data_IF_392047322102
#
_entry.id   IF_392047322102
#
_cell.length_a   1.000
_cell.length_b   1.000
_cell.length_c   1.000
_cell.angle_alpha   90.00
_cell.angle_beta   90.00
_cell.angle_gamma   90.00
#
_symmetry.space_group_name_H-M   'P 1'
#
loop_
_entity.id
_entity.type
_entity.pdbx_description
1 polymer ?
#
# COMPACT_ATOMS: atom_id res chain seq x y z
N UNK A 1 -0.53 48.35 1.39
CA UNK A 1 -0.57 46.97 1.47
C UNK A 1 0.95 46.30 1.75
N UNK A 2 1.57 46.28 2.94
CA UNK A 2 2.72 45.83 3.24
C UNK A 2 3.02 44.51 3.05
N UNK A 3 3.59 44.51 2.06
CA UNK A 3 4.14 43.10 1.16
C UNK A 3 5.39 42.22 2.63
N UNK A 4 5.25 41.28 2.62
CA UNK A 4 6.01 40.26 3.64
C UNK A 4 7.33 40.56 3.15
N UNK A 5 8.23 40.50 4.05
CA UNK A 5 9.78 40.43 3.74
C UNK A 5 9.75 38.93 2.90
N UNK A 6 11.14 38.93 1.95
CA UNK A 6 10.97 38.24 0.96
C UNK A 6 11.29 36.43 1.37
N UNK A 7 12.20 36.51 2.60
CA UNK A 7 12.14 35.43 3.57
C UNK A 7 11.22 34.89 4.66
N UNK A 8 9.87 35.71 4.37
CA UNK A 8 8.43 34.83 5.17
C UNK A 8 7.65 34.66 3.63
N UNK A 9 7.77 34.46 2.96
CA UNK A 9 6.76 34.49 1.85
C UNK A 9 6.19 32.95 2.02
N UNK A 10 5.02 32.73 1.71
CA UNK A 10 4.56 31.50 2.07
C UNK A 10 3.00 31.38 1.16
N UNK A 11 2.92 30.76 0.22
CA UNK A 11 2.17 30.97 -0.97
C UNK A 11 0.97 30.63 -0.61
N UNK A 12 0.55 29.65 0.86
CA UNK A 12 -0.31 29.14 0.81
C UNK A 12 -0.99 30.17 2.07
N UNK A 13 -0.03 30.95 2.87
CA UNK A 13 -0.52 32.24 3.88
C UNK A 13 -1.39 33.38 2.52
N UNK A 14 -0.74 33.46 1.28
CA UNK A 14 -1.50 34.69 0.77
C UNK A 14 -2.77 33.88 0.07
N UNK A 15 -3.29 32.79 0.20
CA UNK A 15 -4.61 32.15 0.00
C UNK A 15 -5.76 32.63 0.89
N UNK A 16 -5.08 33.01 2.18
CA UNK A 16 -5.92 32.93 3.39
C UNK A 16 -6.04 34.31 3.32
N UNK A 17 -5.55 35.24 3.41
CA UNK A 17 -5.08 36.96 3.41
C UNK A 17 -6.65 37.53 2.37
N UNK A 18 -7.41 37.97 3.27
CA UNK A 18 -8.21 38.93 2.33
C UNK A 18 -9.96 38.26 2.52
N UNK A 19 -10.99 39.15 2.08
CA UNK A 19 -12.35 38.72 2.26
C UNK A 19 -13.36 37.74 1.82
N UNK A 20 -12.55 36.90 0.74
CA UNK A 20 -13.18 35.74 0.13
C UNK A 20 -11.87 34.55 0.16
N UNK A 21 -11.10 34.46 1.52
CA UNK A 21 -10.55 33.20 1.80
C UNK A 21 -10.85 31.64 1.40
N UNK A 22 -10.57 30.86 0.47
CA UNK A 22 -11.04 29.48 0.50
C UNK A 22 -10.51 28.67 1.59
N UNK A 23 -11.56 28.03 1.95
CA UNK A 23 -11.97 26.94 3.28
C UNK A 23 -10.66 25.99 3.11
N UNK A 24 -9.32 26.19 3.62
CA UNK A 24 -8.49 24.62 3.33
C UNK A 24 -9.30 23.41 4.18
N UNK A 25 -9.17 22.59 2.88
CA UNK A 25 -8.88 20.99 3.46
C UNK A 25 -7.82 20.49 3.37
N UNK A 26 -8.00 19.15 4.66
CA UNK A 26 -6.84 18.03 4.54
C UNK A 26 -6.99 16.90 3.65
N UNK A 27 -6.05 16.27 3.14
CA UNK A 27 -5.81 15.56 1.72
C UNK A 27 -4.98 14.57 1.73
N UNK A 28 -5.04 13.70 1.83
CA UNK A 28 -3.74 12.53 1.51
C UNK A 28 -3.75 12.50 0.23
N UNK A 29 -2.26 12.89 0.27
CA UNK A 29 -1.35 12.58 -1.16
C UNK A 29 -1.70 11.26 -2.53
N UNK A 30 -2.28 10.62 -2.05
CA UNK A 30 -2.83 9.64 -3.69
C UNK A 30 -4.12 10.64 -3.82
N UNK A 31 -5.20 10.83 -2.78
CA UNK A 31 -6.46 11.72 -3.51
C UNK A 31 -5.89 13.22 -4.05
N UNK A 32 -4.54 13.95 -3.67
CA UNK A 32 -4.09 14.94 -4.33
C UNK A 32 -3.30 14.49 -5.95
N UNK A 33 -2.87 13.41 -6.31
CA UNK A 33 -2.83 12.90 -7.21
C UNK A 33 -3.94 12.59 -8.45
N UNK A 34 -5.07 12.08 -7.46
CA UNK A 34 -5.98 11.67 -8.44
C UNK A 34 -6.86 13.03 -8.89
N UNK A 35 -6.91 14.41 -7.82
CA UNK A 35 -7.43 15.85 -8.45
C UNK A 35 -6.47 16.40 -9.30
N UNK A 36 -5.45 16.49 -9.14
CA UNK A 36 -4.35 17.14 -10.04
C UNK A 36 -4.49 16.28 -11.60
N UNK A 37 -4.51 15.14 -11.77
CA UNK A 37 -4.89 14.12 -13.07
C UNK A 37 -6.04 14.65 -14.05
N UNK A 38 -7.00 15.00 -12.99
CA UNK A 38 -8.38 14.94 -13.38
C UNK A 38 -8.44 16.29 -14.07
N UNK A 39 -8.00 17.79 -12.76
CA UNK A 39 -7.73 18.87 -13.86
C UNK A 39 -7.16 18.59 -14.87
N UNK A 40 -5.74 17.80 -15.15
CA UNK A 40 -5.05 17.97 -16.41
C UNK A 40 -5.74 17.17 -17.19
N UNK A 41 -6.32 16.24 -17.19
CA UNK A 41 -6.94 15.45 -18.34
C UNK A 41 -8.11 16.27 -18.93
N UNK A 42 -8.72 16.89 -17.99
CA UNK A 42 -10.18 17.93 -18.27
C UNK A 42 -9.52 18.94 -19.04
N UNK A 43 -8.20 19.45 -18.85
CA UNK A 43 -7.77 20.63 -19.57
C UNK A 43 -7.46 20.14 -20.95
N UNK A 44 -7.12 19.39 -21.42
CA UNK A 44 -5.92 18.01 -22.29
C UNK A 44 -7.09 18.04 -23.38
N UNK A 45 -8.53 17.87 -23.08
CA UNK A 45 -9.25 17.69 -23.63
C UNK A 45 -10.23 18.90 -24.30
N UNK A 46 -10.18 19.84 -23.47
CA UNK A 46 -10.97 21.63 -23.70
C UNK A 46 -10.58 22.33 -24.58
N UNK A 47 -9.36 22.32 -24.53
CA UNK A 47 -8.37 23.83 -25.66
C UNK A 47 -7.24 23.90 -25.46
N UNK A 48 -6.38 25.11 -26.51
CA UNK A 48 -4.86 24.49 -27.13
C UNK A 48 -4.47 25.79 -26.31
N UNK A 49 -5.00 26.86 -25.06
CA UNK A 49 -4.02 27.67 -25.14
C UNK A 49 -4.49 27.67 -23.39
N UNK A 50 -3.58 26.69 -23.14
CA UNK A 50 -3.70 26.92 -21.60
C UNK A 50 -2.17 26.98 -20.89
N UNK A 51 -1.86 28.19 -20.17
CA UNK A 51 -0.23 28.30 -19.29
C UNK A 51 -0.74 27.89 -17.45
N UNK A 52 0.52 26.84 -17.72
CA UNK A 52 0.22 25.87 -16.41
C UNK A 52 1.63 26.05 -15.66
N UNK A 53 1.54 26.11 -14.78
CA UNK A 53 2.43 27.08 -13.73
C UNK A 53 2.35 25.33 -12.49
N UNK A 54 3.70 25.07 -12.20
CA UNK A 54 3.31 23.62 -11.37
C UNK A 54 5.05 23.48 -10.94
N UNK A 55 4.51 23.09 -9.20
CA UNK A 55 6.21 22.51 -8.57
C UNK A 55 4.98 21.58 -7.64
N UNK A 56 5.49 20.29 -8.05
CA UNK A 56 5.38 19.08 -7.14
C UNK A 56 5.63 18.46 -6.27
N UNK A 57 5.32 17.27 -5.50
CA UNK A 57 6.85 16.77 -4.90
C UNK A 57 7.15 15.72 -5.58
N UNK A 58 8.68 15.35 -4.75
CA UNK A 58 9.38 14.80 -5.68
C UNK A 58 9.32 13.20 -5.45
N UNK A 59 8.27 12.67 -4.17
CA UNK A 59 8.39 11.41 -3.94
C UNK A 59 7.45 10.51 -4.80
N UNK A 60 6.20 11.16 -5.85
CA UNK A 60 5.57 10.69 -6.35
C UNK A 60 5.90 10.89 -8.01
N UNK A 61 5.16 9.36 -8.65
CA UNK A 61 5.52 9.60 -9.95
C UNK A 61 4.57 10.34 -10.62
N UNK A 62 4.16 11.55 -10.80
CA UNK A 62 3.79 12.65 -11.52
C UNK A 62 4.63 12.58 -12.83
N UNK A 63 6.02 12.62 -12.79
CA UNK A 63 6.63 13.21 -13.84
C UNK A 63 6.09 12.09 -15.23
N UNK A 64 6.08 11.05 -15.05
CA UNK A 64 5.25 10.13 -16.10
C UNK A 64 4.62 10.65 -16.27
N UNK A 65 3.33 11.09 -15.78
CA UNK A 65 1.93 11.68 -15.96
C UNK A 65 1.99 13.13 -17.21
N UNK A 66 3.10 14.27 -16.86
CA UNK A 66 3.89 15.21 -17.12
C UNK A 66 4.48 14.92 -18.69
N UNK A 67 5.47 13.93 -18.24
CA UNK A 67 6.17 13.35 -19.72
C UNK A 67 4.96 12.83 -21.14
N UNK A 68 4.01 12.05 -20.66
CA UNK A 68 2.90 11.33 -21.40
C UNK A 68 1.99 13.14 -21.72
N UNK A 69 1.55 13.78 -20.94
CA UNK A 69 0.84 14.88 -21.54
C UNK A 69 2.10 15.86 -22.71
N UNK A 70 3.39 16.13 -22.46
CA UNK A 70 4.44 16.41 -23.11
C UNK A 70 4.06 16.62 -24.75
N UNK A 71 4.34 14.65 -24.68
CA UNK A 71 4.50 13.86 -25.77
C UNK A 71 2.91 14.36 -27.15
N UNK A 72 1.97 14.41 -26.06
CA UNK A 72 0.61 14.40 -26.73
C UNK A 72 0.25 16.32 -27.63
N UNK A 73 1.31 17.37 -27.05
CA UNK A 73 1.94 17.99 -27.91
C UNK A 73 0.43 19.12 -27.79
N UNK A 74 -0.26 19.01 -26.50
CA UNK A 74 -1.31 20.30 -26.69
C UNK A 74 -0.83 20.95 -25.80
N UNK A 75 0.17 21.31 -24.81
CA UNK A 75 0.92 22.28 -24.00
C UNK A 75 1.52 23.81 -24.59
N UNK A 76 1.44 25.27 -24.28
CA UNK A 76 2.05 25.96 -25.31
C UNK A 76 2.84 26.31 -24.50
N UNK A 77 2.42 26.45 -23.21
CA UNK A 77 3.72 27.02 -22.01
C UNK A 77 3.85 26.58 -20.43
N UNK A 78 4.73 25.78 -20.30
CA UNK A 78 4.89 24.93 -18.86
C UNK A 78 5.73 25.52 -17.97
N UNK A 79 5.67 26.21 -17.48
CA UNK A 79 6.18 26.96 -16.05
C UNK A 79 6.67 26.07 -14.85
N UNK A 80 8.01 25.29 -14.88
CA UNK A 80 8.22 24.09 -13.85
C UNK A 80 8.83 24.84 -13.12
N UNK A 81 8.29 25.18 -11.65
CA UNK A 81 9.03 25.70 -10.64
C UNK A 81 9.49 24.71 -9.67
N UNK A 82 11.03 25.40 -9.44
CA UNK A 82 11.95 24.05 -8.59
C UNK A 82 12.65 25.42 -7.32
N UNK A 83 12.84 24.97 -6.34
CA UNK A 83 13.64 25.33 -5.11
C UNK A 83 14.26 24.78 -4.84
N UNK A 84 14.95 23.97 -5.52
CA UNK A 84 16.14 22.62 -5.05
C UNK A 84 16.78 22.50 -6.69
N UNK A 85 18.39 22.52 -6.46
CA UNK A 85 19.26 22.45 -7.65
C UNK A 85 19.41 21.40 -8.52
N UNK A 86 18.68 19.93 -8.21
CA UNK A 86 18.73 18.66 -8.95
C UNK A 86 17.36 17.94 -8.59
N UNK A 87 16.87 18.65 -9.85
CA UNK A 87 15.92 17.53 -10.59
C UNK A 87 15.87 17.39 -11.95
N UNK A 88 16.10 15.92 -12.62
CA UNK A 88 16.59 15.41 -13.63
C UNK A 88 15.81 15.96 -15.06
N UNK A 89 14.88 17.22 -14.38
CA UNK A 89 13.94 17.88 -15.62
C UNK A 89 14.68 19.43 -15.62
N UNK A 90 15.76 19.75 -15.32
CA UNK A 90 16.63 21.08 -15.31
C UNK A 90 17.87 20.70 -15.76
N UNK A 91 18.24 19.47 -16.02
CA UNK A 91 19.13 18.61 -16.93
C UNK A 91 19.04 19.24 -18.72
N UNK A 92 18.06 18.87 -18.70
CA UNK A 92 17.93 19.29 -20.02
C UNK A 92 17.36 20.82 -20.80
N UNK A 93 18.48 21.65 -20.46
CA UNK A 93 17.92 22.87 -20.85
C UNK A 93 17.61 22.85 -22.11
N UNK A 94 17.85 21.88 -23.21
CA UNK A 94 17.86 22.10 -24.76
C UNK A 94 16.86 20.92 -25.19
N UNK A 95 16.21 20.49 -24.55
CA UNK A 95 14.87 19.86 -25.88
C UNK A 95 14.13 21.10 -25.71
N UNK A 96 14.02 21.56 -26.85
CA UNK A 96 12.61 22.39 -27.72
C UNK A 96 12.05 20.69 -28.11
N UNK A 97 11.20 20.58 -27.53
CA UNK A 97 10.27 19.40 -28.19
C UNK A 97 8.85 20.48 -29.14
N UNK A 98 8.96 19.96 -30.17
CA UNK A 98 8.21 20.38 -31.17
C UNK A 98 6.97 21.41 -31.05
N UNK A 99 5.82 20.83 -29.50
CA UNK A 99 4.83 20.87 -29.45
C UNK A 99 4.51 21.82 -28.17
N UNK A 100 5.35 22.52 -27.47
CA UNK A 100 5.59 23.24 -26.18
C UNK A 100 6.47 23.95 -25.38
N UNK A 101 6.74 25.21 -24.92
CA UNK A 101 7.77 25.62 -24.60
C UNK A 101 7.62 25.15 -23.03
N UNK A 102 8.99 24.84 -22.26
CA UNK A 102 8.90 24.39 -21.14
C UNK A 102 9.49 25.81 -20.65
N UNK A 103 9.14 26.74 -19.66
CA UNK A 103 10.55 26.86 -18.93
C UNK A 103 10.48 27.15 -17.45
N UNK A 104 11.56 26.68 -17.09
CA UNK A 104 11.87 26.57 -16.23
C UNK A 104 12.08 27.90 -15.26
N UNK A 105 11.73 27.84 -13.54
CA UNK A 105 11.72 28.90 -12.96
C UNK A 105 12.41 28.31 -11.77
N UNK A 106 13.29 29.10 -11.14
CA UNK A 106 13.95 29.13 -9.88
C UNK A 106 13.57 30.10 -8.78
N UNK A 107 12.63 29.10 -8.01
CA UNK A 107 11.98 29.99 -6.93
C UNK A 107 13.53 29.99 -5.73
N UNK A 108 13.30 31.45 -4.92
CA UNK A 108 14.28 31.31 -3.88
C UNK A 108 14.19 30.32 -2.91
N UNK A 109 14.92 29.60 -2.57
CA UNK A 109 15.27 28.09 -1.12
C UNK A 109 13.82 29.14 0.10
N UNK A 110 13.36 28.90 0.22
CA UNK A 110 12.50 28.78 1.84
C UNK A 110 12.02 27.60 2.14
N UNK A 111 12.32 27.96 3.33
CA UNK A 111 11.70 26.45 4.58
C UNK A 111 9.99 26.69 3.85
N UNK A 112 9.63 27.37 3.85
CA UNK A 112 7.89 27.39 3.69
C UNK A 112 7.67 26.96 1.57
N UNK A 113 8.75 27.60 0.95
CA UNK A 113 8.25 26.89 -0.33
C UNK A 113 8.76 25.57 -0.74
N UNK A 114 9.89 25.34 -0.13
CA UNK A 114 10.36 23.80 -0.06
C UNK A 114 9.18 22.52 0.33
N UNK A 115 7.83 23.35 0.87
CA UNK A 115 6.87 22.18 1.63
C UNK A 115 5.47 22.44 1.21
N UNK A 116 6.03 23.41 0.24
CA UNK A 116 4.64 24.08 -0.54
C UNK A 116 4.37 23.33 -2.30
N UNK A 117 3.38 23.31 -3.04
CA UNK A 117 3.33 22.30 -4.34
C UNK A 117 1.98 23.54 -4.81
N UNK A 118 2.47 23.41 -5.58
CA UNK A 118 0.79 24.22 -6.75
C UNK A 118 1.10 24.07 -8.39
N UNK A 119 -0.55 23.68 -8.28
CA UNK A 119 -0.54 23.61 -9.78
C UNK A 119 -1.91 25.00 -9.91
N UNK A 120 -1.07 25.27 -10.94
CA UNK A 120 -1.22 27.24 -11.32
C UNK A 120 -2.36 26.82 -13.11
N UNK A 121 -3.59 26.59 -13.18
CA UNK A 121 -4.02 26.87 -15.29
C UNK A 121 -4.72 27.99 -15.16
N UNK A 122 -4.03 28.61 -16.20
CA UNK A 122 -4.33 29.50 -16.67
C UNK A 122 -5.36 29.52 -18.19
N UNK A 123 -6.68 29.51 -18.55
CA UNK A 123 -7.12 29.49 -19.15
C UNK A 123 -8.17 30.19 -19.10
N UNK A 124 -8.26 30.94 -20.60
CA UNK A 124 -9.53 31.98 -21.15
C UNK A 124 -10.59 31.95 -20.69
N UNK A 125 -11.63 30.29 -20.81
CA UNK A 125 -12.48 30.06 -19.99
C UNK A 125 -12.76 29.60 -18.53
N UNK A 126 -11.32 29.15 -18.04
CA UNK A 126 -11.38 28.77 -16.41
C UNK A 126 -9.99 29.35 -15.85
N UNK A 127 -9.77 29.98 -14.59
CA UNK A 127 -8.93 29.86 -13.95
C UNK A 127 -8.91 28.75 -12.82
N UNK A 128 -8.25 27.88 -12.81
CA UNK A 128 -7.71 26.76 -11.02
C UNK A 128 -6.75 26.94 -10.63
N UNK A 129 -6.54 26.66 -9.46
CA UNK A 129 -5.30 26.53 -8.95
C UNK A 129 -5.59 25.58 -7.28
N UNK A 130 -4.82 24.65 -7.58
CA UNK A 130 -4.36 23.81 -6.33
C UNK A 130 -3.17 23.97 -5.90
N UNK A 131 -3.23 24.14 -4.56
CA UNK A 131 -1.83 24.69 -3.65
C UNK A 131 -1.81 23.50 -2.27
N UNK A 132 -1.40 22.94 -1.94
CA UNK A 132 -0.47 21.89 -0.91
C UNK A 132 0.34 22.04 -0.23
N UNK A 133 0.64 21.64 1.27
CA UNK A 133 1.17 22.69 1.92
C UNK A 133 1.68 21.19 2.71
N UNK A 134 2.40 20.37 3.05
CA UNK A 134 3.28 19.28 3.67
C UNK A 134 2.94 19.79 5.13
N UNK A 135 1.92 19.23 6.55
CA UNK A 135 2.32 19.31 7.23
C UNK A 135 2.49 18.14 7.95
N UNK A 136 3.66 18.80 9.38
CA UNK A 136 4.18 17.60 10.51
C UNK A 136 2.92 16.85 10.89
N UNK A 137 3.03 15.66 11.08
CA UNK A 137 2.13 14.77 11.75
C UNK A 137 2.14 16.06 13.18
N UNK A 138 1.03 15.97 13.84
CA UNK A 138 0.83 16.85 15.36
C UNK A 138 0.80 15.69 16.04
N UNK A 139 1.16 14.56 16.34
CA UNK A 139 0.71 12.93 17.03
C UNK A 139 1.37 12.19 16.48
N UNK A 140 1.95 11.59 17.51
CA UNK A 140 3.19 9.53 17.34
C UNK A 140 1.54 8.69 17.04
N UNK A 141 0.60 9.18 17.05
CA UNK A 141 -0.60 8.28 16.21
C UNK A 141 -1.08 8.39 15.10
N UNK A 142 -0.84 9.70 14.31
CA UNK A 142 -1.14 10.04 13.05
C UNK A 142 -0.06 9.02 12.35
N UNK A 143 0.06 8.43 11.77
CA UNK A 143 1.00 7.90 11.05
C UNK A 143 1.05 7.79 9.84
N UNK A 144 0.53 9.23 9.30
CA UNK A 144 0.47 9.56 7.83
C UNK A 144 0.16 11.03 7.27
N UNK A 145 1.28 11.60 6.67
CA UNK A 145 1.67 13.03 6.19
C UNK A 145 0.24 13.41 5.49
N UNK A 146 -0.43 14.38 6.01
CA UNK A 146 -1.35 14.97 5.59
C UNK A 146 -0.95 16.31 4.73
N UNK A 147 -1.61 16.34 4.06
CA UNK A 147 -1.47 18.06 2.76
C UNK A 147 -2.91 19.13 2.99
N UNK A 148 -2.34 19.75 3.46
CA UNK A 148 -2.99 21.10 3.65
C UNK A 148 -3.24 21.59 2.52
N UNK A 149 -4.34 21.40 1.56
CA UNK A 149 -4.66 21.62 0.37
C UNK A 149 -5.74 22.77 0.26
N UNK A 150 -5.50 23.53 -0.69
CA UNK A 150 -6.27 25.25 -1.24
C UNK A 150 -7.07 24.84 -2.21
N UNK A 151 -8.02 24.64 -2.37
CA UNK A 151 -8.98 24.63 -4.48
C UNK A 151 -9.64 25.60 -4.33
N UNK A 152 -8.98 26.55 -5.30
CA UNK A 152 -9.81 28.02 -5.88
C UNK A 152 -9.89 28.29 -7.19
N UNK A 153 -11.05 28.77 -7.64
CA UNK A 153 -11.24 28.98 -8.88
C UNK A 153 -11.52 30.20 -9.34
N UNK A 154 -11.13 30.99 -8.02
CA UNK A 154 -11.21 32.84 -7.87
C UNK A 154 -9.85 33.57 -8.25
N UNK A 155 -10.36 34.56 -9.81
CA UNK A 155 -9.09 35.07 -10.43
C UNK A 155 -8.42 35.68 -9.17
N UNK A 156 -9.56 36.81 -8.52
CA UNK A 156 -8.86 37.52 -7.22
C UNK A 156 -7.37 36.78 -6.61
N UNK A 157 -7.67 35.74 -5.73
CA UNK A 157 -6.59 34.72 -5.36
C UNK A 157 -5.41 34.08 -5.74
N UNK A 158 -6.14 33.69 -7.56
CA UNK A 158 -5.23 33.37 -8.37
C UNK A 158 -3.96 34.65 -8.54
N UNK A 159 -4.58 35.70 -8.84
CA UNK A 159 -3.94 36.83 -8.98
C UNK A 159 -2.76 37.11 -8.15
N UNK A 160 -3.18 37.10 -6.92
CA UNK A 160 -2.20 37.36 -5.46
C UNK A 160 -0.85 36.38 -5.51
N UNK A 161 -1.40 35.22 -5.52
CA UNK A 161 -0.65 34.34 -5.55
C UNK A 161 0.69 34.44 -6.84
N UNK A 162 0.11 34.45 -8.12
CA UNK A 162 1.05 34.74 -8.99
C UNK A 162 1.88 35.81 -8.72
N UNK A 163 1.20 36.87 -8.32
CA UNK A 163 2.05 37.78 -7.66
C UNK A 163 3.39 37.79 -6.48
N UNK A 164 3.04 36.90 -5.42
CA UNK A 164 3.86 36.14 -4.61
C UNK A 164 5.01 35.33 -5.30
N UNK A 165 4.54 34.31 -6.54
CA UNK A 165 5.24 33.71 -7.30
C UNK A 165 6.42 34.59 -8.18
N UNK A 166 5.95 35.85 -8.57
CA UNK A 166 7.15 36.82 -9.30
C UNK A 166 8.03 37.40 -7.98
N UNK A 167 7.61 37.37 -6.91
CA UNK A 167 8.68 38.28 -5.95
C UNK A 167 9.57 36.74 -5.24
N UNK A 168 8.82 35.71 -5.31
CA UNK A 168 9.77 34.70 -5.06
C UNK A 168 10.78 34.16 -6.07
N UNK A 169 10.10 34.39 -7.28
CA UNK A 169 11.72 34.07 -8.53
C UNK A 169 12.78 35.11 -8.19
N UNK A 170 14.05 34.35 -8.50
CA UNK A 170 15.52 34.40 -8.14
C UNK A 170 15.29 35.41 -9.98
N UNK A 171 16.23 36.55 -9.99
CA UNK A 171 16.18 37.30 -11.15
C UNK A 171 16.68 36.44 -12.34
N UNK A 172 15.58 37.16 -13.35
CA UNK A 172 15.34 36.02 -14.62
C UNK A 172 16.33 36.02 -15.07
N UNK A 173 17.40 34.98 -15.10
CA UNK A 173 18.69 35.13 -15.94
C UNK A 173 17.93 34.63 -17.00
N UNK A 174 16.50 34.52 -17.83
CA UNK A 174 16.13 34.12 -19.11
C UNK A 174 15.36 35.69 -19.27
N UNK A 175 16.22 36.20 -20.54
CA UNK A 175 15.29 37.21 -20.89
C UNK A 175 14.23 36.64 -21.65
N UNK A 176 12.82 35.78 -21.36
CA UNK A 176 11.72 35.42 -21.74
C UNK A 176 11.03 35.52 -20.74
N UNK A 177 10.83 36.01 -19.54
CA UNK A 177 9.84 36.03 -18.45
C UNK A 177 9.35 37.83 -19.17
N UNK A 178 8.27 38.07 -19.87
CA UNK A 178 7.35 39.03 -19.92
C UNK A 178 6.71 39.26 -18.48
N UNK A 179 6.84 40.44 -18.52
CA UNK A 179 5.52 40.73 -17.50
C UNK A 179 3.77 40.83 -17.50
N UNK A 180 3.53 40.36 -18.55
CA UNK A 180 2.74 40.12 -19.27
C UNK A 180 1.96 37.99 -18.79
N UNK A 181 2.99 37.03 -18.35
CA UNK A 181 3.14 35.68 -18.65
C UNK A 181 2.27 35.72 -16.95
N UNK A 182 2.41 36.97 -16.00
CA UNK A 182 1.97 36.55 -14.63
C UNK A 182 0.30 37.26 -14.42
N UNK A 183 -0.13 37.80 -15.90
CA UNK A 183 -1.21 38.53 -15.95
C UNK A 183 -2.60 37.42 -15.92
N UNK A 184 -3.54 37.77 -15.54
CA UNK A 184 -4.42 37.04 -15.95
C UNK A 184 -5.20 36.76 -17.33
N UNK A 185 -6.08 36.36 -18.20
CA UNK A 185 -7.00 36.35 -18.46
C UNK A 185 -7.72 37.69 -18.72
N UNK A 186 -8.15 38.40 -19.95
CA UNK A 186 -8.84 39.38 -19.21
C UNK A 186 -10.20 39.28 -19.20
N UNK A 187 -10.70 38.46 -19.70
CA UNK A 187 -12.09 38.17 -19.83
C UNK A 187 -12.43 36.32 -19.31
N UNK A 188 -12.39 35.94 -18.39
CA UNK A 188 -12.65 34.51 -17.53
C UNK A 188 -14.09 34.59 -17.39
N UNK A 189 -14.85 34.07 -18.82
CA UNK A 189 -16.38 33.48 -18.97
C UNK A 189 -16.37 31.94 -18.97
N UNK A 190 -16.29 31.57 -17.44
CA UNK A 190 -17.13 30.37 -17.06
C UNK A 190 -18.37 29.98 -17.22
N UNK A 191 -18.30 29.12 -18.26
CA UNK A 191 -19.90 28.98 -18.46
C UNK A 191 -20.09 27.15 -18.10
N UNK A 192 -21.15 27.36 -17.45
CA UNK A 192 -21.96 26.40 -16.51
C UNK A 192 -21.38 24.75 -17.44
N UNK A 193 -21.17 24.94 -19.04
CA UNK A 193 -21.02 23.68 -19.05
C UNK A 193 -19.66 23.41 -19.31
N UNK A 194 -18.81 24.04 -18.50
CA UNK A 194 -17.11 24.22 -18.45
C UNK A 194 -16.60 22.99 -16.99
N UNK A 195 -18.02 23.86 -16.01
CA UNK A 195 -17.71 23.16 -14.69
C UNK A 195 -18.52 21.68 -14.85
N UNK A 196 -19.76 22.02 -15.67
CA UNK A 196 -20.33 20.18 -15.52
C UNK A 196 -19.51 19.11 -16.14
N UNK A 197 -18.49 19.75 -17.24
CA UNK A 197 -17.39 18.69 -17.61
C UNK A 197 -16.30 18.28 -16.83
N UNK A 198 -15.92 19.71 -16.36
CA UNK A 198 -15.03 19.26 -14.65
C UNK A 198 -15.54 18.31 -14.24
N UNK A 199 -16.78 18.48 -13.52
CA UNK A 199 -17.86 17.23 -12.83
C UNK A 199 -17.13 15.92 -13.15
N UNK A 200 -18.26 15.99 -14.19
CA UNK A 200 -18.22 14.73 -15.32
C UNK A 200 -17.36 13.50 -15.26
N UNK A 201 -15.67 14.57 -15.62
CA UNK A 201 -14.08 14.33 -15.35
C UNK A 201 -13.58 13.65 -14.33
N UNK A 202 -14.12 14.52 -13.17
CA UNK A 202 -13.62 13.76 -11.79
C UNK A 202 -14.60 12.98 -11.60
N UNK A 203 -15.73 12.63 -11.54
CA UNK A 203 -16.72 11.41 -11.50
C UNK A 203 -16.03 10.16 -12.00
N UNK A 204 -15.99 10.29 -13.47
CA UNK A 204 -14.68 9.02 -14.20
C UNK A 204 -13.60 8.70 -13.50
N UNK A 205 -13.07 9.82 -13.05
CA UNK A 205 -11.79 9.31 -12.98
C UNK A 205 -11.75 8.46 -11.21
N UNK A 206 -12.62 9.18 -10.42
CA UNK A 206 -12.60 8.46 -9.10
C UNK A 206 -13.72 6.97 -9.49
N UNK A 207 -14.15 6.69 -10.32
CA UNK A 207 -14.81 5.72 -10.51
C UNK A 207 -13.68 4.79 -10.91
N UNK A 208 -13.08 5.14 -11.91
CA UNK A 208 -11.99 3.86 -13.43
C UNK A 208 -11.06 3.74 -11.41
N UNK A 209 -10.67 4.73 -11.04
CA UNK A 209 -9.93 4.18 -9.77
C UNK A 209 -10.09 3.76 -8.63
N UNK A 210 -11.24 4.04 -8.58
CA UNK A 210 -12.21 2.51 -7.35
C UNK A 210 -12.31 1.18 -7.64
N UNK A 211 -12.77 1.15 -9.13
CA UNK A 211 -13.05 -0.41 -9.61
C UNK A 211 -11.67 -0.71 -9.96
N UNK A 212 -10.57 0.12 -10.13
CA UNK A 212 -9.17 -0.53 -10.75
C UNK A 212 -8.81 -1.18 -9.14
N UNK A 213 -8.57 -0.28 -7.90
CA UNK A 213 -8.45 -0.55 -6.68
C UNK A 213 -9.38 -2.08 -5.90
N UNK A 214 -10.68 -1.95 -6.40
CA UNK A 214 -11.16 -2.92 -6.05
C UNK A 214 -10.80 -4.41 -6.38
N UNK A 215 -10.59 -4.24 -7.99
CA UNK A 215 -10.49 -5.69 -8.63
C UNK A 215 -8.96 -6.06 -8.00
N UNK A 216 -8.19 -5.05 -8.28
CA UNK A 216 -6.95 -5.43 -7.58
C UNK A 216 -6.76 -6.03 -6.19
N UNK A 217 -7.43 -5.79 -5.08
CA UNK A 217 -7.55 -6.51 -3.98
C UNK A 217 -8.37 -7.74 -4.20
N UNK A 218 -9.41 -8.06 -4.96
CA UNK A 218 -10.05 -8.98 -4.78
C UNK A 218 -9.84 -10.28 -5.62
N UNK A 219 -8.81 -9.58 -6.82
CA UNK A 219 -8.19 -10.53 -7.26
C UNK A 219 -7.21 -11.25 -6.71
N UNK A 220 -6.21 -10.46 -5.75
CA UNK A 220 -5.21 -10.78 -4.68
C UNK A 220 -5.73 -11.90 -3.65
N UNK A 221 -7.44 -11.83 -3.63
CA UNK A 221 -7.84 -12.65 -2.64
C UNK A 221 -8.18 -13.67 -3.40
N UNK A 222 -8.75 -13.65 -4.34
CA UNK A 222 -9.10 -15.23 -5.02
C UNK A 222 -7.74 -15.73 -5.45
N UNK A 223 -6.54 -15.35 -6.01
CA UNK A 223 -4.80 -15.82 -6.24
C UNK A 223 -4.87 -16.86 -4.87
N UNK A 224 -4.85 -15.92 -3.62
CA UNK A 224 -4.34 -16.34 -2.41
C UNK A 224 -5.73 -17.67 -2.08
N UNK A 225 -7.12 -17.50 -2.52
CA UNK A 225 -7.50 -18.55 -2.15
C UNK A 225 -7.57 -19.70 -2.96
N UNK A 226 -6.96 -19.73 -3.91
CA UNK A 226 -6.91 -20.79 -5.30
C UNK A 226 -5.62 -21.03 -4.60
N UNK A 227 -4.27 -21.15 -4.36
CA UNK A 227 -3.20 -21.43 -3.88
C UNK A 227 -3.15 -22.40 -2.88
N UNK A 228 -4.42 -21.81 -1.49
CA UNK A 228 -4.56 -22.28 -0.23
C UNK A 228 -5.49 -23.93 -0.69
N UNK A 229 -6.18 -23.62 -1.64
CA UNK A 229 -7.46 -24.90 -2.18
C UNK A 229 -6.19 -25.74 -2.76
N UNK A 230 -5.73 -25.41 -3.39
CA UNK A 230 -4.47 -26.12 -4.21
C UNK A 230 -3.53 -26.98 -3.52
N UNK A 231 -3.15 -26.25 -2.26
CA UNK A 231 -1.97 -26.89 -1.20
C UNK A 231 -2.98 -27.92 -0.62
N UNK A 232 -4.27 -27.42 -0.33
CA UNK A 232 -5.08 -28.50 0.37
C UNK A 232 -5.20 -30.14 -0.57
N UNK A 233 -5.48 -29.54 -1.99
CA UNK A 233 -5.31 -30.75 -3.03
C UNK A 233 -4.55 -31.59 -2.68
N UNK A 234 -3.48 -30.91 -3.49
CA UNK A 234 -2.09 -32.00 -3.03
C UNK A 234 -1.62 -32.33 -1.74
N UNK A 235 -2.15 -32.12 -0.80
CA UNK A 235 -2.12 -32.90 0.57
C UNK A 235 -3.24 -34.20 0.66
N UNK A 236 -4.50 -33.83 0.28
CA UNK A 236 -5.17 -34.91 0.08
C UNK A 236 -4.92 -35.44 -0.81
N UNK A 237 -4.28 -35.50 -2.22
CA UNK A 237 -3.87 -36.22 -3.04
C UNK A 237 -2.78 -37.28 -2.87
N UNK A 238 -1.58 -36.68 -1.75
CA UNK A 238 -0.87 -37.37 -1.06
C UNK A 238 -1.15 -38.06 -0.01
N UNK A 239 -1.90 -37.75 0.78
CA UNK A 239 -2.75 -38.66 1.58
C UNK A 239 -3.26 -40.02 0.94
N UNK A 240 -3.93 -40.01 0.18
CA UNK A 240 -4.39 -40.92 -0.90
C UNK A 240 -3.54 -41.61 -1.33
N UNK A 241 -2.33 -41.35 -1.77
CA UNK A 241 -1.32 -41.99 -2.58
C UNK A 241 -0.26 -43.08 -1.15
N UNK A 242 -0.58 -42.31 -0.26
CA UNK A 242 0.38 -42.38 1.02
C UNK A 242 -0.42 -43.45 1.93
N UNK A 243 -1.71 -44.02 1.92
CA UNK A 243 -2.90 -44.19 2.44
C UNK A 243 -2.84 -45.81 1.72
N UNK A 244 -2.80 -45.80 0.43
CA UNK A 244 -3.38 -46.92 -0.41
C UNK A 244 -2.46 -48.53 -0.45
N UNK A 245 -1.33 -48.31 -0.62
CA UNK A 245 -0.42 -48.85 -0.75
C UNK A 245 -0.11 -49.77 0.56
N UNK A 246 -0.13 -49.60 1.79
CA UNK A 246 -0.43 -50.70 3.47
C UNK A 246 -2.06 -51.08 3.40
N UNK A 247 -2.74 -50.70 2.60
CA UNK A 247 -4.24 -51.21 3.12
C UNK A 247 -3.87 -52.38 1.74
N UNK A 248 -3.48 -51.93 0.26
CA UNK A 248 -3.44 -53.12 -0.60
C UNK A 248 -2.37 -54.47 0.09
N UNK A 249 -1.25 -54.42 0.79
CA UNK A 249 -0.56 -54.83 1.21
C UNK A 249 -0.92 -55.66 2.44
N UNK A 250 -1.99 -55.29 3.59
CA UNK A 250 -2.33 -55.93 4.46
C UNK A 250 -3.12 -56.75 3.50
N UNK A 251 -4.46 -56.48 3.12
CA UNK A 251 -5.26 -57.34 2.05
C UNK A 251 -4.56 -58.37 1.11
N UNK A 252 -3.33 -58.07 0.83
CA UNK A 252 -2.77 -59.05 -0.03
C UNK A 252 -2.15 -60.57 0.78
N UNK A 253 -1.73 -59.96 1.79
CA UNK A 253 -0.98 -60.73 3.04
C UNK A 253 -2.37 -61.46 3.68
N UNK A 254 -3.37 -60.70 3.99
CA UNK A 254 -4.83 -62.15 4.74
C UNK A 254 -5.44 -63.01 3.74
N UNK A 255 -5.61 -62.85 2.35
CA UNK A 255 -5.65 -63.11 1.51
C UNK A 255 -4.97 -64.27 1.52
N UNK A 256 -3.62 -64.25 1.34
CA UNK A 256 -2.37 -65.52 1.28
C UNK A 256 -2.47 -65.73 2.80
N UNK A 257 -2.81 -65.51 4.00
CA UNK A 257 -3.16 -66.25 4.97
C UNK A 257 -4.07 -66.83 5.52
N UNK A 258 -5.48 -66.63 4.42
CA UNK A 258 -6.97 -67.87 4.81
C UNK A 258 -6.16 -68.74 3.06
N UNK A 259 -5.20 -69.15 2.39
CA UNK A 259 -5.41 -70.11 2.29
C UNK A 259 -4.52 -71.17 2.64
N UNK A 260 -4.78 -72.49 2.09
CA UNK A 260 -4.95 -73.45 3.63
C UNK A 260 -3.49 -74.50 3.45
N UNK A 261 -2.37 -73.74 2.73
CA UNK A 261 -1.08 -74.31 2.40
C UNK A 261 -0.29 -73.65 2.69
N UNK A 262 0.11 -73.24 4.28
CA UNK A 262 1.52 -72.11 4.92
C UNK A 262 2.03 -72.67 5.54
N UNK A 263 3.20 -72.95 5.18
CA UNK A 263 4.40 -73.20 6.50
C UNK A 263 4.19 -72.13 7.54
N UNK A 264 4.59 -72.89 9.11
CA UNK A 264 4.29 -71.77 10.35
C UNK A 264 5.74 -70.61 10.33
N UNK A 265 6.36 -70.74 9.77
CA UNK A 265 7.42 -69.59 9.26
C UNK A 265 6.94 -68.34 7.89
N UNK A 266 6.02 -68.87 7.59
CA UNK A 266 5.20 -67.71 6.09
C UNK A 266 4.18 -67.72 7.15
N UNK A 267 3.64 -67.91 7.86
CA UNK A 267 2.54 -67.27 8.29
C UNK A 267 2.63 -66.31 9.48
N UNK A 268 4.27 -66.23 10.24
CA UNK A 268 4.52 -65.56 11.30
C UNK A 268 4.96 -64.09 9.89
N UNK A 269 6.16 -64.41 9.11
CA UNK A 269 6.11 -63.51 8.15
C UNK A 269 4.87 -62.69 8.01
N UNK A 270 4.13 -62.88 7.09
CA UNK A 270 2.55 -62.45 7.33
C UNK A 270 1.99 -61.31 8.03
N UNK A 271 1.76 -62.18 9.30
CA UNK A 271 1.31 -61.55 10.30
C UNK A 271 2.29 -60.66 11.11
N UNK A 272 3.49 -60.29 10.60
CA UNK A 272 4.63 -58.99 11.09
C UNK A 272 4.36 -58.30 10.14
N UNK A 273 3.96 -58.46 8.70
CA UNK A 273 4.55 -57.53 7.65
C UNK A 273 2.90 -56.81 7.87
N UNK A 274 1.22 -57.19 7.99
CA UNK A 274 0.27 -56.80 8.25
C UNK A 274 0.25 -55.85 9.94
N UNK A 275 1.15 -56.23 10.94
CA UNK A 275 1.13 -55.18 12.00
C UNK A 275 2.50 -54.29 11.84
N UNK A 276 3.15 -54.08 10.98
CA UNK A 276 3.82 -53.34 10.58
C UNK A 276 2.96 -51.92 9.90
N UNK A 277 2.52 -52.79 8.31
CA UNK A 277 1.41 -51.78 8.16
C UNK A 277 0.60 -51.18 8.09
N UNK A 278 0.10 -51.57 9.82
CA UNK A 278 -1.05 -50.93 10.35
C UNK A 278 -0.17 -50.45 11.34
N UNK A 279 0.78 -50.34 11.73
CA UNK A 279 1.47 -49.42 12.49
C UNK A 279 1.82 -48.02 11.61
N UNK A 280 2.30 -48.19 10.85
CA UNK A 280 2.73 -47.16 9.57
C UNK A 280 1.41 -46.17 9.14
N UNK A 281 0.36 -47.50 8.99
CA UNK A 281 -0.67 -46.16 8.89
C UNK A 281 -1.42 -45.58 9.92
N UNK A 282 -1.74 -46.25 11.06
CA UNK A 282 -1.72 -45.28 12.27
C UNK A 282 -1.16 -44.32 12.51
N UNK A 283 0.40 -44.38 12.41
CA UNK A 283 1.27 -43.45 12.40
C UNK A 283 0.91 -42.04 11.29
N UNK A 284 0.97 -42.15 9.75
CA UNK A 284 -0.12 -41.82 9.00
C UNK A 284 -1.61 -40.69 9.36
N UNK A 285 -2.25 -41.89 10.06
CA UNK A 285 -3.46 -40.63 10.23
C UNK A 285 -2.85 -40.00 11.94
N UNK A 286 -1.96 -40.44 12.75
CA UNK A 286 -1.63 -39.40 13.79
C UNK A 286 -0.79 -37.54 13.09
N UNK A 287 0.10 -38.02 12.27
CA UNK A 287 0.54 -36.82 11.66
C UNK A 287 -0.54 -36.14 10.77
N UNK A 288 -1.55 -36.50 10.28
CA UNK A 288 -2.73 -35.72 9.57
C UNK A 288 -3.49 -34.75 10.78
N UNK A 289 -3.69 -35.88 11.81
CA UNK A 289 -4.23 -34.81 13.18
C UNK A 289 -3.76 -34.04 13.87
N UNK A 290 -2.60 -34.32 13.78
CA UNK A 290 -1.69 -33.11 14.52
C UNK A 290 -1.51 -32.07 13.89
N UNK A 291 -1.53 -32.26 11.83
CA UNK A 291 -1.69 -30.91 10.84
C UNK A 291 -2.81 -30.12 10.99
N UNK A 292 -4.18 -30.71 11.10
CA UNK A 292 -5.21 -30.48 11.13
C UNK A 292 -5.00 -29.53 12.70
N UNK A 293 -5.01 -29.95 13.49
CA UNK A 293 -4.75 -29.61 15.07
C UNK A 293 -3.86 -27.89 14.92
N UNK A 294 -2.94 -27.85 14.41
CA UNK A 294 -1.85 -27.21 14.19
C UNK A 294 -2.36 -25.93 13.48
N UNK A 295 -3.61 -26.27 12.19
CA UNK A 295 -4.04 -25.08 11.35
C UNK A 295 -4.81 -24.58 12.22
N UNK A 296 -5.88 -25.43 13.00
CA UNK A 296 -7.13 -25.01 13.58
C UNK A 296 -6.57 -23.87 15.05
N UNK A 297 -5.26 -24.48 15.39
CA UNK A 297 -4.63 -23.52 16.91
C UNK A 297 -4.23 -22.23 16.46
N UNK A 298 -3.37 -22.26 14.98
CA UNK A 298 -3.37 -21.09 14.11
C UNK A 298 -4.49 -19.87 13.68
N UNK A 299 -5.80 -20.23 13.88
CA UNK A 299 -6.87 -19.54 13.92
C UNK A 299 -7.46 -18.70 14.80
N UNK A 300 -7.19 -19.34 16.16
CA UNK A 300 -7.91 -19.43 17.49
C UNK A 300 -7.08 -18.26 18.04
N UNK A 301 -7.27 -17.30 17.72
CA UNK A 301 -7.07 -15.53 18.65
C UNK A 301 -6.94 -15.73 20.43
N UNK A 302 -7.47 -16.61 20.69
CA UNK A 302 -7.47 -16.96 21.90
C UNK A 302 -6.73 -18.11 22.97
N UNK A 303 -5.33 -17.24 23.00
CA UNK A 303 -4.56 -17.64 23.93
C UNK A 303 -4.52 -17.53 25.39
N UNK A 304 -5.57 -18.85 25.77
CA UNK A 304 -5.65 -18.96 27.40
C UNK A 304 -4.13 -18.58 28.27
N UNK A 305 -4.28 -18.08 29.08
CA UNK A 305 -3.10 -17.78 29.77
C UNK A 305 -3.30 -19.15 30.80
N UNK A 306 -1.97 -20.20 30.53
CA UNK A 306 -1.69 -21.51 31.52
C UNK A 306 -0.73 -21.48 32.21
N UNK A 307 -1.25 -21.64 33.48
CA UNK A 307 -0.44 -21.98 34.86
C UNK A 307 0.73 -23.22 34.55
N UNK A 308 2.04 -23.01 34.68
CA UNK A 308 2.81 -24.15 34.36
C UNK A 308 2.81 -24.98 35.61
N UNK A 309 2.91 -24.15 36.48
CA UNK A 309 3.07 -25.34 37.92
C UNK A 309 1.89 -26.10 38.13
N UNK A 310 0.55 -26.02 37.04
CA UNK A 310 -0.51 -26.99 37.40
C UNK A 310 -0.45 -27.97 36.53
N UNK A 311 0.47 -28.13 34.96
CA UNK A 311 0.91 -28.72 34.52
C UNK A 311 2.04 -29.69 34.41
N UNK A 312 3.08 -29.38 34.93
CA UNK A 312 4.42 -30.31 35.43
C UNK A 312 3.80 -31.60 36.18
N UNK A 313 3.21 -31.29 36.96
CA UNK A 313 3.00 -32.66 38.36
C UNK A 313 2.32 -33.51 37.71
N UNK A 314 1.73 -32.84 37.18
CA UNK A 314 0.85 -34.32 36.02
C UNK A 314 1.51 -34.71 35.28
N UNK A 315 2.56 -34.62 34.23
CA UNK A 315 3.55 -35.36 33.28
C UNK A 315 4.08 -36.27 33.75
N UNK A 316 5.09 -35.34 35.11
CA UNK A 316 5.75 -36.09 35.34
C UNK A 316 5.34 -37.37 36.62
N UNK A 317 3.89 -37.34 36.97
CA UNK A 317 3.24 -38.59 37.27
C UNK A 317 2.92 -39.35 36.62
N UNK A 318 2.90 -39.29 35.22
CA UNK A 318 2.61 -40.21 34.65
C UNK A 318 3.73 -40.97 33.63
N UNK A 319 4.71 -40.11 33.35
CA UNK A 319 5.82 -40.89 32.97
C UNK A 319 7.27 -41.18 34.41
N UNK A 320 6.63 -41.09 35.17
CA UNK A 320 7.61 -41.88 36.42
C UNK A 320 7.96 -43.19 36.44
N UNK A 321 6.61 -44.09 36.20
CA UNK A 321 7.06 -45.59 36.63
C UNK A 321 7.22 -45.78 35.28
N UNK A 322 7.48 -45.23 34.20
CA UNK A 322 8.03 -45.76 32.84
C UNK A 322 9.67 -45.66 33.39
N UNK A 323 10.13 -44.39 33.62
CA UNK A 323 11.59 -44.11 33.76
C UNK A 323 12.02 -45.07 35.09
N UNK A 324 11.40 -45.12 36.20
CA UNK A 324 12.05 -45.80 36.94
C UNK A 324 12.09 -47.06 36.73
N UNK A 325 11.54 -47.93 35.44
CA UNK A 325 11.84 -49.31 34.77
C UNK A 325 12.81 -49.29 33.86
N UNK A 326 13.50 -48.01 33.67
CA UNK A 326 14.56 -47.77 32.84
C UNK A 326 15.86 -47.72 33.35
N UNK A 327 15.78 -47.49 35.24
CA UNK A 327 16.22 -46.74 36.26
C UNK A 327 16.74 -45.43 36.09
N UNK A 328 15.63 -44.43 35.33
CA UNK A 328 15.95 -43.24 35.75
C UNK A 328 15.25 -42.60 36.32
N UNK A 329 15.62 -41.41 37.07
CA UNK A 329 15.49 -40.64 38.14
C UNK A 329 14.39 -39.18 37.31
N UNK A 330 13.12 -39.13 37.28
CA UNK A 330 12.78 -37.75 36.95
C UNK A 330 12.39 -37.33 38.22
N UNK A 331 13.14 -35.73 38.02
CA UNK A 331 12.58 -34.62 39.18
C UNK A 331 12.13 -33.44 38.56
N UNK A 332 11.35 -32.49 39.00
CA UNK A 332 11.17 -31.42 38.55
C UNK A 332 11.24 -30.53 39.54
N UNK A 333 11.46 -29.19 39.01
CA UNK A 333 11.60 -28.02 40.25
C UNK A 333 11.09 -26.72 39.11
N UNK A 334 10.11 -26.10 40.11
CA UNK A 334 9.37 -24.86 39.78
C UNK A 334 9.41 -23.61 40.58
N UNK A 335 9.52 -22.80 40.41
CA UNK A 335 9.98 -22.09 41.09
C UNK A 335 8.12 -20.89 41.17
N UNK A 336 8.04 -20.61 42.61
CA UNK A 336 6.64 -20.28 42.82
C UNK A 336 6.39 -18.69 42.24
N UNK A 337 7.37 -17.94 41.68
CA UNK A 337 7.15 -16.86 41.00
C UNK A 337 7.04 -17.13 39.32
N UNK A 338 6.45 -18.04 38.94
CA UNK A 338 6.51 -18.24 36.87
C UNK A 338 5.16 -17.11 36.19
N UNK A 339 5.90 -16.36 35.86
CA UNK A 339 4.92 -15.89 35.17
C UNK A 339 3.82 -16.71 33.82
N UNK A 340 2.48 -16.01 33.98
CA UNK A 340 2.12 -17.11 33.48
C UNK A 340 2.15 -16.73 31.60
N UNK A 341 2.10 -18.37 31.04
CA UNK A 341 2.69 -18.45 29.90
C UNK A 341 1.23 -18.71 28.74
N UNK A 342 0.85 -17.14 28.31
CA UNK A 342 0.49 -17.44 26.69
C UNK A 342 0.47 -18.74 25.58
N UNK A 343 0.02 -19.34 26.71
CA UNK A 343 0.23 -21.26 25.48
C UNK A 343 -0.87 -21.68 25.83
N UNK A 344 -1.61 -22.85 24.30
CA UNK A 344 -2.61 -23.87 24.68
C UNK A 344 -2.14 -24.80 25.59
N UNK A 345 -2.47 -25.28 26.98
CA UNK A 345 -2.54 -26.43 27.39
C UNK A 345 -1.80 -27.82 26.92
N UNK A 346 -3.17 -27.88 25.72
CA UNK A 346 -2.56 -29.12 24.91
C UNK A 346 -1.30 -29.23 24.49
N UNK A 347 -0.81 -27.92 23.65
CA UNK A 347 0.42 -28.00 22.80
C UNK A 347 1.68 -28.10 23.79
N UNK A 348 1.44 -27.37 25.13
CA UNK A 348 2.57 -27.77 26.06
C UNK A 348 2.52 -29.13 26.83
N UNK A 349 1.54 -29.76 26.57
CA UNK A 349 1.91 -31.20 27.39
C UNK A 349 2.87 -32.06 26.27
N UNK A 350 2.48 -31.70 24.72
CA UNK A 350 2.81 -32.48 23.74
C UNK A 350 4.52 -32.10 23.38
N UNK A 351 4.75 -30.98 23.72
CA UNK A 351 6.31 -30.93 23.72
C UNK A 351 6.85 -31.39 25.08
#
# INVERSE_FOLDING_TARGET
MNLPAISKISLYRLTQEGEMAPSPTQISPPILKMMVGALVDFWLEQEVNTQLWLKLPPTYSWQTEIEAYQSQGKLQQLFYCDSGANNPLVSTENQVSPNGKIIPVQLQSNYWLGKEFFLIVLSPSLCSMILAQWQSPKSDKANSPYLKTVITFQPKVIARVLAGIKIASLRPSTQFLQTNQFSLPEKVNATAKVWEQLLLKQLQRTEGMFQSQIFGELNSTISNLKETLSLKEELLCSLVRELRPPITTMKTALSLLQSNQLKKLQRERYLSLIERECQKQNDLIFALVELININQTANSDTQPYVKIEDLIPGIVSTYQPLAQEQGIQLGYTISPNLPLAACSSNSLKQI
#
